data_IF_835118313252
#
_entry.id   IF_835118313252
#
_cell.length_a   1.000
_cell.length_b   1.000
_cell.length_c   1.000
_cell.angle_alpha   90.00
_cell.angle_beta   90.00
_cell.angle_gamma   90.00
#
_symmetry.space_group_name_H-M   'P 1'
#
loop_
_entity.id
_entity.type
_entity.pdbx_description
1 polymer ?
#
# COMPACT_ATOMS: atom_id res chain seq x y z
N UNK A 1 -27.75 49.61 -14.64
CA UNK A 1 -28.30 49.41 -13.11
C UNK A 1 -28.51 47.71 -13.09
N UNK A 2 -29.68 47.52 -14.05
CA UNK A 2 -30.00 46.08 -13.83
C UNK A 2 -28.71 44.86 -14.63
N UNK A 3 -28.08 45.43 -15.49
CA UNK A 3 -27.66 44.81 -16.25
C UNK A 3 -26.13 44.50 -15.53
N UNK A 4 -25.48 45.09 -14.97
CA UNK A 4 -24.67 45.44 -13.92
C UNK A 4 -24.37 44.32 -12.61
N UNK A 5 -25.77 44.17 -12.40
CA UNK A 5 -25.82 43.23 -10.84
C UNK A 5 -26.47 41.76 -11.21
N UNK A 6 -26.80 41.65 -12.10
CA UNK A 6 -26.97 40.13 -13.03
C UNK A 6 -25.27 39.66 -13.57
N UNK A 7 -24.00 40.73 -13.69
CA UNK A 7 -23.04 40.30 -14.73
C UNK A 7 -22.30 39.81 -12.73
N UNK A 8 -22.54 40.91 -11.78
CA UNK A 8 -21.55 40.91 -10.88
C UNK A 8 -22.53 38.98 -10.26
N UNK A 9 -23.72 38.86 -10.61
CA UNK A 9 -24.40 37.56 -10.00
C UNK A 9 -23.59 36.17 -10.56
N UNK A 10 -23.18 36.50 -11.83
CA UNK A 10 -22.86 35.21 -12.50
C UNK A 10 -21.51 35.06 -12.13
N UNK A 11 -20.71 36.09 -12.09
CA UNK A 11 -19.18 35.70 -11.52
C UNK A 11 -18.92 35.15 -10.65
N UNK A 12 -19.23 35.71 -9.87
CA UNK A 12 -19.58 35.09 -8.22
C UNK A 12 -19.96 33.31 -8.32
N UNK A 13 -21.19 33.38 -8.91
CA UNK A 13 -21.69 31.95 -9.54
C UNK A 13 -20.45 31.35 -10.02
N UNK A 14 -19.72 31.65 -10.70
CA UNK A 14 -18.69 31.05 -11.45
C UNK A 14 -17.54 30.86 -10.49
N UNK A 15 -16.58 31.87 -9.67
CA UNK A 15 -16.23 31.79 -8.44
C UNK A 15 -16.19 30.59 -7.55
N UNK A 16 -18.00 30.21 -7.48
CA UNK A 16 -18.37 29.49 -6.31
C UNK A 16 -18.28 27.82 -6.72
N UNK A 17 -18.34 28.19 -7.97
CA UNK A 17 -18.55 26.78 -8.77
C UNK A 17 -16.72 26.37 -9.11
N UNK A 18 -15.98 26.81 -9.08
CA UNK A 18 -14.49 26.55 -9.63
C UNK A 18 -13.51 26.46 -8.31
N UNK A 19 -14.19 26.97 -6.92
CA UNK A 19 -13.57 27.03 -5.24
C UNK A 19 -14.21 25.59 -5.59
N UNK A 20 -15.39 25.20 -5.46
CA UNK A 20 -16.08 23.72 -4.91
C UNK A 20 -15.62 22.84 -5.89
N UNK A 21 -15.23 22.76 -6.92
CA UNK A 21 -14.27 22.06 -7.67
C UNK A 21 -13.26 21.37 -7.65
N UNK A 22 -12.32 22.99 -7.06
CA UNK A 22 -10.84 22.49 -6.52
C UNK A 22 -10.75 21.77 -5.10
N UNK A 23 -11.80 22.30 -4.33
CA UNK A 23 -11.66 21.71 -3.27
C UNK A 23 -12.22 20.38 -3.27
N UNK A 24 -12.98 19.69 -4.52
CA UNK A 24 -13.67 18.56 -4.33
C UNK A 24 -12.44 17.36 -4.93
N UNK A 25 -11.40 18.02 -5.79
CA UNK A 25 -10.38 17.65 -6.61
C UNK A 25 -9.16 17.40 -5.42
N UNK A 26 -9.28 18.02 -4.30
CA UNK A 26 -7.78 18.43 -3.57
C UNK A 26 -8.38 17.22 -2.69
N UNK A 27 -9.68 17.25 -2.04
CA UNK A 27 -10.43 16.01 -1.26
C UNK A 27 -10.09 14.77 -1.59
N UNK A 28 -10.12 14.27 -2.87
CA UNK A 28 -9.61 13.11 -3.72
C UNK A 28 -8.59 12.55 -3.39
N UNK A 29 -7.40 13.87 -4.02
CA UNK A 29 -6.51 13.53 -3.54
C UNK A 29 -5.78 13.47 -2.52
N UNK A 30 -6.19 14.17 -1.42
CA UNK A 30 -5.83 13.52 -0.21
C UNK A 30 -6.34 12.28 0.20
N UNK A 31 -7.70 11.53 0.09
CA UNK A 31 -8.04 10.66 0.20
C UNK A 31 -7.34 9.19 -0.46
N UNK A 32 -6.92 9.60 -1.69
CA UNK A 32 -6.20 8.56 -2.28
C UNK A 32 -4.82 8.15 -1.52
N UNK A 33 -3.99 9.64 -1.02
CA UNK A 33 -2.80 9.59 -0.43
C UNK A 33 -3.09 8.98 0.88
N UNK A 34 -4.23 8.90 1.76
CA UNK A 34 -4.98 8.11 2.78
C UNK A 34 -4.93 6.66 2.84
N UNK A 35 -5.22 6.44 1.47
CA UNK A 35 -5.87 5.31 1.24
C UNK A 35 -4.43 4.21 0.89
N UNK A 36 -3.49 4.86 -0.13
CA UNK A 36 -1.80 4.18 -0.11
C UNK A 36 -1.09 4.14 0.75
N UNK A 37 -1.11 5.08 2.20
CA UNK A 37 -0.58 4.79 3.23
C UNK A 37 -1.02 3.59 4.06
N UNK A 38 -2.23 3.46 4.32
CA UNK A 38 -3.26 2.04 4.91
C UNK A 38 -2.74 1.19 3.73
N UNK A 39 -2.98 1.11 2.82
CA UNK A 39 -2.99 -0.34 1.91
C UNK A 39 -1.79 -0.70 1.75
N UNK A 40 -0.36 0.60 1.83
CA UNK A 40 1.32 0.13 2.01
C UNK A 40 1.29 -0.72 3.23
N UNK A 41 0.87 -0.16 4.35
CA UNK A 41 1.27 -0.25 5.45
C UNK A 41 0.52 -1.61 6.12
N UNK A 42 -1.09 -2.15 5.22
CA UNK A 42 -1.28 -3.15 5.48
C UNK A 42 -0.92 -4.54 4.94
N UNK A 43 -0.33 -4.41 3.57
CA UNK A 43 0.70 -5.29 2.44
C UNK A 43 1.74 -5.40 3.84
N UNK A 44 2.32 -5.01 4.72
CA UNK A 44 3.46 -5.64 5.51
C UNK A 44 3.30 -6.47 6.20
N UNK A 45 1.72 -7.27 6.09
CA UNK A 45 1.39 -8.13 6.92
C UNK A 45 1.14 -8.11 8.11
N UNK A 46 2.38 -7.46 8.79
CA UNK A 46 1.99 -7.53 10.58
C UNK A 46 0.78 -6.97 11.04
N UNK A 47 0.10 -5.53 11.19
CA UNK A 47 -1.12 -5.14 11.23
C UNK A 47 -2.19 -6.31 10.77
N UNK A 48 -2.14 -6.97 9.73
CA UNK A 48 -3.57 -7.58 9.24
C UNK A 48 -3.32 -9.18 10.60
N UNK A 49 -2.17 -9.53 10.71
CA UNK A 49 -2.18 -10.66 11.34
C UNK A 49 -1.90 -10.52 13.05
N UNK A 50 -1.74 -9.21 13.37
CA UNK A 50 -2.11 -8.78 14.65
C UNK A 50 -3.82 -8.52 14.87
N UNK A 51 -4.56 -8.38 13.77
CA UNK A 51 -5.76 -7.83 14.25
C UNK A 51 -6.66 -9.63 14.20
N UNK A 52 -5.92 -10.32 13.37
CA UNK A 52 -6.58 -11.76 13.32
C UNK A 52 -5.93 -12.60 14.10
N UNK A 53 -4.68 -12.02 15.57
CA UNK A 53 -4.41 -13.20 15.85
C UNK A 53 -5.44 -13.94 17.31
N UNK A 54 -6.69 -13.00 17.77
CA UNK A 54 -6.94 -13.68 18.98
C UNK A 54 -7.76 -14.88 18.23
N UNK A 55 -8.36 -14.30 17.21
CA UNK A 55 -9.79 -15.49 16.16
C UNK A 55 -8.32 -16.48 15.61
N UNK A 56 -6.90 -16.17 14.87
CA UNK A 56 -6.64 -17.54 14.83
C UNK A 56 -6.01 -18.53 15.97
N UNK A 57 -6.31 -18.03 17.03
CA UNK A 57 -6.06 -19.27 18.26
C UNK A 57 -7.38 -20.46 18.23
N UNK A 58 -8.50 -20.06 18.06
CA UNK A 58 -9.49 -20.64 17.80
C UNK A 58 -9.78 -21.86 16.81
N UNK A 59 -9.75 -20.87 15.09
CA UNK A 59 -10.01 -21.71 14.50
C UNK A 59 -8.62 -21.42 12.77
N UNK A 60 -7.52 -22.11 13.21
CA UNK A 60 -6.66 -21.42 12.38
C UNK A 60 -6.86 -21.74 10.98
N UNK A 61 -7.97 -22.38 10.84
CA UNK A 61 -8.07 -23.21 8.52
C UNK A 61 -9.15 -21.69 8.33
N UNK A 62 -10.16 -21.02 9.11
CA UNK A 62 -11.38 -20.22 8.70
C UNK A 62 -10.57 -18.95 8.44
N UNK A 63 -9.45 -18.83 9.53
CA UNK A 63 -8.51 -17.76 9.60
C UNK A 63 -7.75 -17.38 8.43
N UNK A 64 -7.25 -18.33 7.95
CA UNK A 64 -6.11 -18.25 6.64
C UNK A 64 -7.11 -17.24 5.71
N UNK A 65 -8.62 -17.94 5.31
CA UNK A 65 -9.44 -17.41 4.19
C UNK A 65 -9.86 -16.19 4.83
N UNK A 66 -9.65 -15.45 5.52
CA UNK A 66 -10.33 -14.63 6.44
C UNK A 66 -8.86 -13.38 6.25
N UNK A 67 -7.76 -13.86 6.45
CA UNK A 67 -6.30 -13.10 6.23
C UNK A 67 -6.27 -12.68 4.67
N UNK A 68 -6.29 -13.86 4.02
CA UNK A 68 -6.69 -13.83 2.20
C UNK A 68 -7.93 -12.16 2.11
N UNK A 69 -9.07 -12.67 2.29
CA UNK A 69 -10.59 -12.09 1.66
C UNK A 69 -10.12 -10.46 2.39
N UNK A 70 -9.03 -10.20 3.70
CA UNK A 70 -8.53 -8.77 3.77
C UNK A 70 -7.66 -8.14 3.52
N UNK A 71 -6.74 -8.70 2.69
CA UNK A 71 -5.30 -8.24 1.11
C UNK A 71 -6.63 -8.38 0.04
N UNK A 72 -7.58 -8.95 -0.27
CA UNK A 72 -8.20 -8.76 -1.35
C UNK A 72 -9.06 -7.41 -1.28
N UNK A 73 -9.70 -7.17 0.09
CA UNK A 73 -10.56 -5.85 -0.31
C UNK A 73 -9.87 -5.40 -0.13
N UNK A 74 -8.38 -5.06 0.64
CA UNK A 74 -8.03 -3.67 0.91
C UNK A 74 -6.75 -3.15 -0.09
N UNK A 75 -6.93 -4.26 -1.34
CA UNK A 75 -6.25 -4.18 -2.70
C UNK A 75 -7.16 -3.95 -3.84
N UNK A 76 -8.93 -3.78 -3.39
CA UNK A 76 -9.34 -3.58 -4.83
C UNK A 76 -9.29 -2.35 -5.08
N UNK A 77 -9.80 -1.22 -4.28
CA UNK A 77 -9.61 -0.01 -4.86
C UNK A 77 -8.83 0.10 -5.86
N UNK A 78 -7.09 0.01 -5.07
CA UNK A 78 -6.03 0.19 -6.08
C UNK A 78 -6.16 -0.40 -7.52
N UNK A 79 -6.80 -1.76 -7.57
CA UNK A 79 -6.81 -2.42 -8.92
C UNK A 79 -7.80 -1.55 -9.79
N UNK A 80 -8.82 -1.41 -8.99
CA UNK A 80 -10.34 -0.79 -9.79
C UNK A 80 -9.46 0.56 -9.94
N UNK A 81 -9.17 1.32 -9.46
CA UNK A 81 -8.18 2.82 -9.63
C UNK A 81 -7.02 2.55 -11.00
N UNK A 82 -6.15 1.81 -11.12
CA UNK A 82 -5.34 1.21 -12.26
C UNK A 82 -5.79 0.97 -13.23
N UNK A 83 -7.32 0.26 -13.30
CA UNK A 83 -7.87 -0.40 -14.25
C UNK A 83 -8.84 0.71 -15.10
N UNK A 84 -9.20 1.67 -14.34
CA UNK A 84 -9.70 3.07 -14.99
C UNK A 84 -9.07 3.88 -15.60
N UNK A 85 -7.19 3.89 -15.32
CA UNK A 85 -6.48 4.72 -15.78
C UNK A 85 -6.26 4.32 -16.60
N UNK A 86 -5.92 2.99 -16.99
CA UNK A 86 -5.25 2.47 -18.32
C UNK A 86 -4.05 2.68 -18.21
N UNK A 87 -3.20 1.36 -18.32
CA UNK A 87 -1.85 1.28 -18.95
C UNK A 87 -1.42 1.70 -19.66
N UNK A 88 -0.55 2.38 -20.19
CA UNK A 88 -0.10 2.83 -21.78
C UNK A 88 0.97 1.37 -22.29
N UNK A 89 1.00 1.02 -23.34
CA UNK A 89 1.32 0.24 -24.30
C UNK A 89 2.79 0.73 -24.23
N UNK A 90 3.03 1.79 -24.41
CA UNK A 90 4.94 2.13 -23.99
C UNK A 90 5.28 2.09 -22.17
N UNK A 91 4.45 1.08 -21.50
CA UNK A 91 4.97 1.03 -20.12
C UNK A 91 5.59 -0.59 -20.00
N UNK A 92 5.14 -1.61 -21.45
CA UNK A 92 5.54 -3.05 -21.78
C UNK A 92 6.74 -3.24 -22.17
N UNK A 93 7.16 -2.01 -22.78
CA UNK A 93 8.63 -2.25 -23.83
C UNK A 93 10.14 -2.26 -22.48
N UNK A 94 9.59 -2.30 -21.14
CA UNK A 94 10.83 -2.35 -20.17
C UNK A 94 10.39 -3.02 -19.09
N UNK A 95 11.19 -3.02 -18.15
CA UNK A 95 11.40 -3.86 -16.63
C UNK A 95 10.42 -3.97 -16.05
N UNK A 96 8.68 -3.29 -16.29
CA UNK A 96 7.53 -3.66 -16.01
C UNK A 96 6.68 -4.66 -17.04
N UNK A 97 7.28 -4.21 -18.16
CA UNK A 97 7.26 -5.76 -19.16
C UNK A 97 7.20 -7.53 -18.59
N UNK A 98 8.68 -7.13 -18.48
CA UNK A 98 9.45 -8.50 -17.92
C UNK A 98 8.73 -8.87 -16.74
N UNK A 99 8.30 -8.05 -15.78
CA UNK A 99 7.78 -8.32 -14.66
C UNK A 99 6.10 -8.50 -14.53
N UNK A 100 5.48 -8.31 -15.96
CA UNK A 100 4.32 -8.52 -16.01
C UNK A 100 4.52 -9.89 -16.34
N UNK A 101 5.30 -10.40 -17.35
CA UNK A 101 5.89 -11.47 -18.02
C UNK A 101 6.23 -12.61 -16.88
N UNK A 102 6.99 -12.35 -15.92
CA UNK A 102 7.18 -13.47 -14.83
C UNK A 102 6.20 -13.47 -13.96
N UNK A 103 5.25 -12.44 -13.61
CA UNK A 103 3.94 -12.62 -13.20
C UNK A 103 3.28 -13.45 -13.51
N UNK A 104 2.78 -13.19 -15.21
CA UNK A 104 1.85 -14.19 -15.87
C UNK A 104 2.69 -15.69 -15.92
N UNK A 105 3.84 -15.61 -16.00
CA UNK A 105 4.34 -17.13 -15.89
C UNK A 105 4.28 -18.09 -14.69
N UNK A 106 4.61 -17.44 -13.29
CA UNK A 106 4.39 -17.85 -12.13
C UNK A 106 2.65 -18.00 -11.80
N UNK A 107 1.92 -17.40 -12.51
CA UNK A 107 0.27 -18.05 -12.64
C UNK A 107 0.27 -19.00 -13.19
N UNK A 108 0.54 -18.98 -14.57
CA UNK A 108 0.36 -20.28 -15.31
C UNK A 108 0.77 -21.23 -14.89
N UNK A 109 2.33 -21.67 -13.92
CA UNK A 109 2.79 -22.46 -13.38
C UNK A 109 1.53 -22.86 -12.42
N UNK A 110 0.81 -22.28 -11.89
CA UNK A 110 -0.07 -22.86 -10.94
C UNK A 110 -1.08 -24.39 -11.61
N UNK A 111 -1.14 -23.97 -13.03
CA UNK A 111 -2.28 -25.62 -13.11
C UNK A 111 -1.29 -26.66 -13.37
N UNK A 112 -0.07 -26.92 -13.52
CA UNK A 112 0.74 -28.26 -13.25
C UNK A 112 1.29 -28.12 -11.89
N UNK A 113 0.83 -27.42 -10.99
CA UNK A 113 1.70 -27.56 -9.62
C UNK A 113 0.75 -28.71 -8.39
N UNK A 114 1.71 -29.48 -8.46
CA UNK A 114 0.99 -30.67 -6.98
C UNK A 114 0.22 -30.48 -5.84
N UNK A 115 1.16 -29.18 -5.84
CA UNK A 115 0.31 -28.41 -4.28
C UNK A 115 -0.26 -27.10 -4.80
N UNK A 116 -1.58 -27.87 -5.79
CA UNK A 116 -2.47 -26.73 -6.29
C UNK A 116 -2.89 -25.20 -5.79
N UNK A 117 -3.86 -25.99 -4.32
CA UNK A 117 -4.69 -25.29 -3.69
C UNK A 117 -3.75 -24.01 -3.13
N UNK A 118 -2.47 -24.17 -2.54
CA UNK A 118 -1.56 -23.20 -1.53
C UNK A 118 -1.06 -22.05 -3.27
N UNK A 119 -0.23 -23.10 -3.85
CA UNK A 119 0.19 -22.41 -4.95
C UNK A 119 -0.55 -21.32 -5.73
N UNK A 120 -2.07 -21.82 -6.22
CA UNK A 120 -2.89 -20.62 -6.26
C UNK A 120 -2.86 -19.34 -5.69
N UNK A 121 -2.79 -19.54 -3.86
CA UNK A 121 -3.28 -18.51 -3.12
C UNK A 121 -2.09 -17.68 -3.51
N UNK A 122 -1.11 -18.24 -2.90
CA UNK A 122 0.51 -17.74 -3.56
C UNK A 122 0.96 -16.59 -4.90
N UNK A 123 0.52 -17.15 -6.09
CA UNK A 123 0.29 -16.80 -7.47
C UNK A 123 -0.51 -16.12 -7.44
N UNK A 124 -1.72 -15.74 -7.10
CA UNK A 124 -2.80 -14.89 -7.08
C UNK A 124 -2.31 -13.79 -6.45
N UNK A 125 -1.94 -13.76 -4.96
CA UNK A 125 -1.30 -12.83 -4.27
C UNK A 125 -0.07 -11.93 -4.84
N UNK A 126 0.59 -12.58 -5.22
CA UNK A 126 1.54 -12.14 -5.90
C UNK A 126 1.16 -11.34 -7.04
N UNK A 127 0.15 -11.49 -7.92
CA UNK A 127 -0.69 -10.70 -9.34
C UNK A 127 -1.28 -9.43 -8.69
N UNK A 128 -2.16 -9.86 -7.62
CA UNK A 128 -2.91 -8.43 -6.85
C UNK A 128 -1.55 -7.51 -6.38
N UNK A 129 -0.62 -8.58 -5.82
CA UNK A 129 0.31 -7.00 -4.91
C UNK A 129 1.19 -6.41 -5.87
N UNK A 130 1.54 -7.41 -7.38
CA UNK A 130 1.95 -6.02 -8.75
C UNK A 130 1.55 -5.63 -9.72
N UNK A 131 0.22 -5.61 -9.11
CA UNK A 131 -0.63 -4.97 -9.32
C UNK A 131 -1.03 -3.65 -8.76
N UNK A 132 -1.02 -3.74 -7.71
CA UNK A 132 -0.77 -2.30 -6.65
C UNK A 132 0.35 -1.65 -6.49
N UNK A 133 1.45 -2.73 -6.60
CA UNK A 133 2.60 -1.74 -7.07
C UNK A 133 2.75 -1.01 -8.33
N UNK A 134 1.83 -1.26 -9.32
CA UNK A 134 1.78 -0.78 -10.52
C UNK A 134 0.68 0.21 -10.51
N UNK A 135 -0.30 0.13 -9.46
CA UNK A 135 -1.32 1.41 -9.13
C UNK A 135 -0.45 2.65 -8.64
N UNK A 136 0.98 2.01 -7.78
CA UNK A 136 1.53 3.43 -7.05
C UNK A 136 2.55 4.11 -7.73
N UNK A 137 3.15 3.30 -8.98
CA UNK A 137 4.06 3.17 -9.59
C UNK A 137 3.30 4.80 -10.82
N UNK A 138 1.95 4.32 -11.20
CA UNK A 138 1.36 4.94 -12.29
C UNK A 138 0.46 6.39 -11.30
N UNK A 139 0.48 6.21 -10.12
CA UNK A 139 -0.55 7.39 -9.64
C UNK A 139 0.43 8.35 -8.81
N UNK A 140 1.79 8.13 -8.46
CA UNK A 140 2.03 8.70 -7.46
C UNK A 140 3.78 9.12 -8.35
N UNK A 141 4.21 10.49 -8.27
CA UNK A 141 5.52 10.58 -8.57
C UNK A 141 6.58 10.12 -7.62
N UNK A 142 7.70 10.00 -8.22
CA UNK A 142 9.27 9.19 -7.40
C UNK A 142 8.99 9.95 -5.67
N UNK A 143 9.14 11.08 -5.68
CA UNK A 143 8.92 11.94 -4.65
C UNK A 143 7.95 11.12 -3.27
N UNK A 144 6.73 11.38 -4.08
CA UNK A 144 5.38 11.11 -3.75
C UNK A 144 5.57 9.74 -3.06
N UNK A 145 6.20 8.38 -3.77
CA UNK A 145 6.10 6.88 -3.40
C UNK A 145 7.14 7.39 -2.51
N UNK A 146 8.05 7.71 -2.58
CA UNK A 146 9.38 7.63 -1.55
C UNK A 146 8.59 8.07 0.17
N UNK A 147 7.78 8.97 0.32
CA UNK A 147 7.26 9.62 1.11
C UNK A 147 6.13 8.83 1.48
N UNK A 148 5.46 8.60 0.78
CA UNK A 148 4.73 7.05 1.09
C UNK A 148 4.76 5.74 1.81
N UNK A 149 6.08 5.73 1.06
CA UNK A 149 6.53 4.32 1.53
C UNK A 149 7.66 4.48 3.12
N UNK A 150 7.55 5.61 3.17
CA UNK A 150 8.28 6.21 4.12
C UNK A 150 7.16 6.27 5.67
N UNK A 151 6.12 7.08 5.48
CA UNK A 151 5.03 7.44 6.29
C UNK A 151 4.64 6.14 6.72
N UNK A 152 4.27 5.08 5.56
CA UNK A 152 3.54 3.84 5.80
C UNK A 152 4.13 2.66 6.52
N UNK A 153 5.76 2.84 6.69
CA UNK A 153 6.34 2.03 7.66
C UNK A 153 6.35 2.58 8.99
N UNK A 154 6.56 3.48 8.63
CA UNK A 154 6.61 4.37 10.25
C UNK A 154 5.68 3.67 11.42
N UNK A 155 4.14 3.50 11.21
CA UNK A 155 3.24 3.06 12.30
C UNK A 155 3.81 1.39 13.24
N UNK A 156 4.03 0.35 11.72
CA UNK A 156 4.16 -0.55 12.14
C UNK A 156 6.14 -0.82 13.09
N UNK A 157 6.29 0.22 12.96
CA UNK A 157 8.16 0.03 13.91
C UNK A 157 7.75 0.75 15.46
N UNK A 158 6.87 1.96 15.05
CA UNK A 158 6.86 2.15 16.61
C UNK A 158 5.52 1.72 17.39
N UNK A 159 4.64 0.95 16.45
CA UNK A 159 3.78 -0.13 17.37
C UNK A 159 4.89 -1.29 17.55
N UNK A 160 6.05 -1.79 17.38
CA UNK A 160 6.90 -3.07 17.39
C UNK A 160 7.61 -2.54 18.39
N UNK A 161 8.06 -1.34 18.61
CA UNK A 161 9.02 -0.43 19.54
C UNK A 161 8.01 -0.12 20.63
N UNK A 162 6.64 0.20 21.00
CA UNK A 162 6.18 0.28 22.13
C UNK A 162 5.58 -1.24 22.64
N UNK A 163 5.30 -2.03 21.63
CA UNK A 163 5.26 -3.50 21.79
C UNK A 163 6.22 -4.12 22.71
N UNK A 164 7.80 -3.81 22.51
CA UNK A 164 8.77 -4.46 23.22
C UNK A 164 9.13 -3.65 24.82
N UNK A 165 8.98 -2.45 24.53
CA UNK A 165 9.24 -1.62 26.14
C UNK A 165 7.87 -1.51 26.44
N UNK A 166 6.97 -2.47 26.34
CA UNK A 166 5.93 -2.28 27.12
C UNK A 166 5.53 -4.41 27.61
N UNK A 167 6.78 -4.68 27.03
CA UNK A 167 6.81 -6.63 27.69
C UNK A 167 5.42 -6.99 26.49
N UNK A 168 4.84 -6.94 25.89
CA UNK A 168 3.60 -7.71 25.07
C UNK A 168 3.69 -9.06 25.10
N UNK A 169 3.19 -9.88 25.44
CA UNK A 169 3.18 -11.34 24.69
C UNK A 169 3.72 -11.49 23.55
N UNK A 170 4.63 -12.51 23.07
CA UNK A 170 4.97 -12.05 21.46
C UNK A 170 5.73 -11.51 20.86
N UNK A 171 6.60 -10.41 21.83
CA UNK A 171 6.38 -8.93 21.29
C UNK A 171 8.39 -9.23 20.85
N UNK A 172 8.77 -10.58 21.75
CA UNK A 172 10.00 -10.45 21.81
C UNK A 172 10.07 -12.23 21.28
N UNK A 173 10.83 -12.72 20.43
CA UNK A 173 10.94 -14.13 20.43
C UNK A 173 11.76 -15.02 21.33
N UNK A 174 11.12 -16.06 21.90
CA UNK A 174 11.73 -16.73 22.95
C UNK A 174 12.74 -17.50 23.25
N UNK A 175 12.77 -18.23 22.10
CA UNK A 175 14.22 -18.96 21.76
C UNK A 175 15.62 -17.65 21.81
N UNK A 176 15.52 -16.66 20.93
CA UNK A 176 16.65 -15.97 20.48
C UNK A 176 16.69 -14.84 21.33
N UNK A 177 15.84 -14.02 21.86
CA UNK A 177 15.67 -12.45 22.53
C UNK A 177 15.00 -11.64 21.95
N UNK A 178 15.22 -12.11 20.25
CA UNK A 178 14.76 -11.02 18.71
C UNK A 178 14.18 -10.26 18.89
N UNK A 179 13.62 -9.02 18.36
CA UNK A 179 13.03 -8.37 18.58
C UNK A 179 11.61 -8.40 17.31
N UNK A 180 10.26 -8.75 17.65
CA UNK A 180 9.76 -9.48 16.64
C UNK A 180 8.45 -8.29 16.76
N UNK A 181 7.74 -7.22 17.75
CA UNK A 181 7.13 -6.25 17.88
C UNK A 181 5.96 -6.82 17.48
N UNK A 182 5.29 -6.34 16.69
CA UNK A 182 3.63 -6.78 16.42
C UNK A 182 4.06 -8.00 14.45
N UNK A 183 5.02 -8.02 14.01
CA UNK A 183 5.32 -8.81 13.22
C UNK A 183 5.17 -10.41 13.18
N UNK A 184 5.16 -10.93 14.54
CA UNK A 184 5.30 -12.02 14.97
C UNK A 184 6.90 -12.90 14.33
N UNK A 185 7.58 -12.14 13.56
CA UNK A 185 8.74 -12.84 13.49
C UNK A 185 9.56 -11.77 12.86
N UNK A 186 10.86 -11.84 13.22
CA UNK A 186 11.93 -10.81 12.80
C UNK A 186 12.24 -10.73 11.03
N UNK A 187 11.63 -11.85 9.98
CA UNK A 187 11.78 -11.97 8.92
C UNK A 187 11.07 -11.02 8.09
N UNK A 188 9.65 -10.73 9.13
CA UNK A 188 8.36 -10.23 8.87
C UNK A 188 8.46 -8.25 9.38
N UNK A 189 9.23 -7.99 10.43
CA UNK A 189 9.58 -6.19 10.84
C UNK A 189 10.62 -5.92 10.22
N UNK A 190 11.58 -6.84 9.64
CA UNK A 190 13.38 -6.70 9.15
C UNK A 190 12.21 -5.98 6.96
N UNK A 191 11.86 -6.39 6.51
CA UNK A 191 11.16 -6.04 5.70
C UNK A 191 10.74 -4.29 5.63
N UNK A 192 9.73 -4.14 6.20
CA UNK A 192 9.43 -3.02 6.61
C UNK A 192 9.88 -1.61 7.43
N UNK A 193 11.32 -2.09 8.31
CA UNK A 193 12.56 -1.50 8.76
C UNK A 193 12.93 -1.07 7.50
N UNK A 194 14.01 -1.75 6.74
CA UNK A 194 14.51 -1.06 5.47
C UNK A 194 13.96 -0.65 4.42
N UNK A 195 13.12 -1.10 4.36
CA UNK A 195 12.09 -0.25 3.21
C UNK A 195 12.13 1.40 3.71
N UNK A 196 11.85 1.43 4.73
CA UNK A 196 11.23 2.78 5.68
C UNK A 196 12.69 3.76 5.65
N UNK A 197 13.75 2.88 5.99
CA UNK A 197 15.12 3.44 5.65
C UNK A 197 15.53 3.71 4.73
N UNK A 198 15.36 2.87 3.40
CA UNK A 198 15.69 3.28 1.75
C UNK A 198 15.21 4.43 1.78
N UNK A 199 13.47 4.32 2.22
CA UNK A 199 13.19 5.23 1.17
C UNK A 199 13.41 6.79 1.83
N UNK A 200 13.31 6.92 3.47
CA UNK A 200 14.30 8.04 4.24
C UNK A 200 15.24 8.41 3.63
N UNK A 201 16.28 7.48 3.31
CA UNK A 201 17.86 7.58 3.11
C UNK A 201 17.41 8.52 1.68
N UNK A 202 16.73 7.98 0.51
CA UNK A 202 16.67 8.56 -0.50
C UNK A 202 16.04 9.69 -0.85
N UNK A 203 15.13 9.85 0.58
CA UNK A 203 14.35 11.31 0.13
C UNK A 203 15.44 12.34 0.54
N UNK A 204 16.44 11.88 1.87
CA UNK A 204 17.10 12.67 2.52
C UNK A 204 18.08 13.17 0.95
N UNK A 205 18.53 12.23 0.49
CA UNK A 205 19.72 12.65 -0.48
C UNK A 205 19.15 13.22 -1.54
N UNK A 206 17.48 13.28 -2.16
CA UNK A 206 17.33 13.83 -3.21
C UNK A 206 17.01 15.15 -2.91
N UNK A 207 16.58 16.00 -1.57
CA UNK A 207 16.68 16.93 -0.27
C UNK A 207 18.10 17.46 -0.73
N UNK A 208 19.28 16.87 -0.24
CA UNK A 208 20.54 17.31 0.15
C UNK A 208 21.40 17.64 -1.22
N UNK A 209 20.98 16.86 -2.44
CA UNK A 209 21.96 17.00 -3.85
C UNK A 209 20.54 18.17 -4.58
N UNK A 210 19.50 18.39 -4.48
CA UNK A 210 18.77 19.09 -5.28
C UNK A 210 18.61 20.14 -4.67
N UNK A 211 19.71 20.93 -3.56
CA UNK A 211 19.26 21.95 -3.02
C UNK A 211 19.51 23.18 -4.44
N UNK A 212 17.96 23.90 -4.22
CA UNK A 212 18.02 25.33 -4.85
C UNK A 212 18.86 25.89 -5.25
#
# INVERSE_FOLDING_TARGET
MSQEVTNNRSEIDSLVVQSLQTNSARLWHWLEYAYAVTLLGTLTQGPVNKIWEGSSQVDPRAIEITKFATYILVQAPAIFLLVRRGISKNLFKGPIGLLLLFVSWMLLSTIWATSSSNTVFESVTLVLTCAVGLYVARSFRLIEQLTLFCIAMQPGLIFSWIAVRQNWSGSVQPEDGNWVGIYFNRNSLAPPAALGLLAASALLWIVLVRRP
#
